data_IF_815073213147
#
_entry.id   IF_815073213147
#
_cell.length_a   1.000
_cell.length_b   1.000
_cell.length_c   1.000
_cell.angle_alpha   90.00
_cell.angle_beta   90.00
_cell.angle_gamma   90.00
#
_symmetry.space_group_name_H-M   'P 1'
#
loop_
_entity.id
_entity.type
_entity.pdbx_description
1 polymer ?
#
# COMPACT_ATOMS: atom_id res chain seq x y z
N UNK A 1 -19.65 -31.56 -7.39
CA UNK A 1 -19.10 -30.73 -8.22
C UNK A 1 -18.91 -29.11 -7.57
N UNK A 2 -19.41 -28.54 -6.54
CA UNK A 2 -19.62 -27.03 -6.17
C UNK A 2 -18.11 -26.59 -5.63
N UNK A 3 -17.35 -27.57 -4.79
CA UNK A 3 -15.93 -27.04 -4.58
C UNK A 3 -14.70 -27.04 -5.47
N UNK A 4 -14.59 -27.48 -5.95
CA UNK A 4 -13.82 -27.31 -7.39
C UNK A 4 -13.63 -26.38 -8.17
N UNK A 5 -15.13 -25.83 -8.59
CA UNK A 5 -15.66 -24.49 -9.31
C UNK A 5 -14.76 -23.04 -8.45
N UNK A 6 -15.23 -23.52 -7.02
CA UNK A 6 -15.10 -22.23 -6.36
C UNK A 6 -13.34 -21.92 -6.09
N UNK A 7 -12.75 -23.23 -5.65
CA UNK A 7 -11.23 -23.12 -5.95
C UNK A 7 -10.74 -22.76 -7.27
N UNK A 8 -10.90 -22.80 -8.47
CA UNK A 8 -10.93 -22.28 -9.99
C UNK A 8 -11.32 -21.18 -10.20
N UNK A 9 -12.72 -20.08 -9.84
CA UNK A 9 -12.66 -18.84 -9.53
C UNK A 9 -11.45 -18.11 -8.16
N UNK A 10 -11.25 -18.66 -7.43
CA UNK A 10 -10.33 -18.11 -6.36
C UNK A 10 -8.87 -17.75 -7.27
N UNK A 11 -8.51 -19.25 -8.08
CA UNK A 11 -7.49 -19.17 -8.49
C UNK A 11 -7.23 -18.22 -10.03
N UNK A 12 -8.44 -17.98 -10.30
CA UNK A 12 -8.55 -16.94 -11.52
C UNK A 12 -8.67 -15.28 -10.91
N UNK A 13 -9.26 -15.55 -10.44
CA UNK A 13 -8.65 -14.13 -9.30
C UNK A 13 -7.20 -13.61 -9.10
N UNK A 14 -6.47 -14.53 -8.83
CA UNK A 14 -5.03 -14.40 -8.73
C UNK A 14 -4.13 -14.20 -9.55
N UNK A 15 -4.63 -14.84 -11.08
CA UNK A 15 -3.51 -14.44 -12.18
C UNK A 15 -4.18 -13.69 -12.85
N UNK A 16 -4.99 -12.21 -12.44
CA UNK A 16 -5.08 -11.40 -13.21
C UNK A 16 -4.13 -9.86 -12.32
N UNK A 17 -3.69 -10.34 -11.61
CA UNK A 17 -2.46 -9.36 -10.84
C UNK A 17 -1.61 -8.97 -11.42
N UNK A 18 -0.53 -10.06 -12.06
CA UNK A 18 -0.04 -10.12 -13.35
C UNK A 18 0.17 -8.84 -14.65
N UNK A 19 -1.09 -8.55 -14.59
CA UNK A 19 -1.24 -7.98 -15.92
C UNK A 19 -1.11 -6.32 -15.23
N UNK A 20 -0.39 -6.15 -14.40
CA UNK A 20 -0.31 -4.56 -13.77
C UNK A 20 1.18 -4.56 -13.66
N UNK A 21 2.13 -5.39 -13.88
CA UNK A 21 3.23 -4.46 -14.30
C UNK A 21 3.91 -3.87 -15.19
N UNK A 22 3.30 -2.55 -14.52
CA UNK A 22 4.00 -1.57 -15.73
C UNK A 22 5.19 -1.52 -15.15
N UNK A 23 6.25 -1.43 -16.07
CA UNK A 23 7.44 -1.65 -16.23
C UNK A 23 8.58 -1.33 -15.49
N UNK A 24 8.85 -2.25 -14.77
CA UNK A 24 10.39 -2.02 -13.59
C UNK A 24 11.27 -2.00 -14.52
N UNK A 25 11.49 -0.48 -15.45
CA UNK A 25 12.43 -0.22 -15.27
C UNK A 25 13.60 0.22 -14.66
N UNK A 26 14.71 -0.60 -14.15
CA UNK A 26 15.67 -0.49 -13.76
C UNK A 26 15.91 0.88 -12.49
N UNK A 27 15.21 1.46 -12.16
CA UNK A 27 15.44 2.47 -11.31
C UNK A 27 15.02 2.38 -9.94
N UNK A 28 15.46 3.03 -9.02
CA UNK A 28 15.20 3.11 -7.51
C UNK A 28 14.08 3.70 -6.91
N UNK A 29 13.14 2.74 -6.30
CA UNK A 29 11.53 3.30 -6.09
C UNK A 29 11.88 3.25 -5.03
N UNK A 30 11.74 5.06 -4.86
CA UNK A 30 11.37 5.33 -3.37
C UNK A 30 9.68 5.03 -3.23
N UNK A 31 9.50 5.64 -1.53
CA UNK A 31 7.93 5.45 -1.19
C UNK A 31 7.18 6.26 -1.81
N UNK A 32 7.11 7.45 -3.12
CA UNK A 32 6.19 8.45 -3.57
C UNK A 32 6.38 7.08 -4.70
N UNK A 33 6.91 6.73 -5.41
CA UNK A 33 6.68 5.71 -6.66
C UNK A 33 6.28 4.29 -6.47
N UNK A 34 6.23 3.65 -5.14
CA UNK A 34 5.58 2.88 -4.50
C UNK A 34 3.88 3.20 -4.25
N UNK A 35 3.51 4.04 -3.89
CA UNK A 35 2.19 4.73 -3.44
C UNK A 35 1.97 4.78 -4.69
N UNK A 36 2.17 5.67 -5.59
CA UNK A 36 1.83 6.25 -7.01
C UNK A 36 1.68 4.63 -7.91
N UNK A 37 1.98 3.95 -8.11
CA UNK A 37 2.10 3.27 -8.61
C UNK A 37 0.98 1.89 -8.29
N UNK A 38 0.89 1.81 -7.02
CA UNK A 38 0.02 0.80 -6.23
C UNK A 38 -1.59 1.80 -6.29
N UNK A 39 -1.84 3.11 -5.90
CA UNK A 39 -3.48 3.55 -6.53
C UNK A 39 -3.40 3.55 -8.06
N UNK A 40 -2.62 3.54 -9.16
CA UNK A 40 -2.51 3.68 -10.29
C UNK A 40 -2.93 2.13 -10.92
N UNK A 41 -2.45 0.69 -10.37
CA UNK A 41 -2.76 -0.07 -10.51
C UNK A 41 -4.50 -0.87 -9.77
N UNK A 42 -4.25 -0.42 -8.45
CA UNK A 42 -5.51 -0.63 -7.91
C UNK A 42 -6.76 0.36 -8.41
N UNK A 43 -6.71 1.22 -9.14
CA UNK A 43 -7.72 2.23 -9.45
C UNK A 43 -7.94 1.36 -10.68
N UNK A 44 -6.64 1.07 -11.83
CA UNK A 44 -7.56 1.03 -12.85
C UNK A 44 -8.08 -0.66 -12.59
N UNK A 45 -7.91 -1.69 -11.96
CA UNK A 45 -8.22 -2.56 -11.75
C UNK A 45 -9.69 -2.38 -11.09
N UNK A 46 -10.18 -1.62 -10.28
CA UNK A 46 -11.61 -1.32 -10.14
C UNK A 46 -12.03 -0.76 -11.43
N UNK A 47 -11.70 0.21 -12.01
CA UNK A 47 -12.62 0.59 -13.19
C UNK A 47 -12.68 -0.32 -14.28
N UNK A 48 -11.75 -1.21 -14.57
CA UNK A 48 -11.85 -2.37 -15.15
C UNK A 48 -12.92 -3.31 -14.74
N UNK A 49 -12.96 -3.77 -13.67
CA UNK A 49 -14.04 -4.34 -12.87
C UNK A 49 -15.47 -3.85 -13.04
N UNK A 50 -15.34 -2.72 -13.10
CA UNK A 50 -16.78 -2.12 -13.15
C UNK A 50 -17.12 -1.49 -14.26
N UNK A 51 -16.07 -1.05 -15.65
CA UNK A 51 -16.49 -0.99 -16.93
C UNK A 51 -17.17 -2.93 -17.16
N UNK A 52 -16.88 -3.77 -16.85
CA UNK A 52 -17.14 -4.78 -17.02
C UNK A 52 -18.69 -5.18 -16.61
N UNK A 53 -18.86 -5.09 -15.27
CA UNK A 53 -20.25 -4.94 -14.80
C UNK A 53 -21.03 -4.39 -15.71
N UNK A 54 -20.96 -3.27 -16.05
CA UNK A 54 -21.35 -2.48 -17.09
C UNK A 54 -21.58 -3.05 -18.72
N UNK A 55 -20.82 -3.97 -18.80
CA UNK A 55 -20.93 -4.36 -20.15
C UNK A 55 -20.06 -3.20 -21.42
N UNK A 56 -19.30 -2.37 -20.55
CA UNK A 56 -18.37 -1.38 -21.86
C UNK A 56 -17.26 -2.00 -21.74
N UNK A 57 -16.36 -2.37 -22.70
CA UNK A 57 -15.24 -2.54 -23.17
C UNK A 57 -14.59 -1.51 -22.34
N UNK A 58 -13.46 -1.94 -21.97
CA UNK A 58 -12.21 -1.36 -21.54
C UNK A 58 -10.91 -1.78 -21.48
N UNK A 59 -10.48 -1.44 -22.89
CA UNK A 59 -9.41 -1.20 -23.68
C UNK A 59 -8.33 -0.21 -23.52
N UNK A 60 -7.25 -0.60 -22.35
CA UNK A 60 -5.90 0.36 -22.30
C UNK A 60 -5.59 0.19 -23.88
N UNK A 61 -4.58 1.04 -24.43
CA UNK A 61 -4.27 2.39 -23.57
C UNK A 61 -5.28 3.49 -23.86
N UNK A 62 -5.83 4.03 -22.99
CA UNK A 62 -6.96 5.54 -23.26
C UNK A 62 -5.59 6.17 -23.34
N UNK A 63 -5.89 7.29 -23.47
CA UNK A 63 -4.44 8.68 -23.26
C UNK A 63 -4.12 8.94 -21.59
N UNK A 64 -5.41 8.58 -20.90
CA UNK A 64 -4.63 8.56 -19.14
C UNK A 64 -5.66 7.61 -18.31
N UNK A 65 -5.40 6.74 -17.51
CA UNK A 65 -6.23 6.57 -16.76
C UNK A 65 -7.02 7.28 -15.84
N UNK A 66 -6.72 8.19 -15.85
CA UNK A 66 -7.78 8.93 -15.63
C UNK A 66 -9.23 9.21 -16.29
N UNK A 67 -8.53 9.13 -17.62
CA UNK A 67 -10.22 9.01 -18.55
C UNK A 67 -10.99 7.82 -18.92
N UNK A 68 -10.39 7.08 -18.83
CA UNK A 68 -10.82 5.65 -18.67
C UNK A 68 -11.78 5.25 -17.58
N UNK A 69 -11.10 5.53 -16.25
CA UNK A 69 -11.87 5.67 -14.90
C UNK A 69 -13.02 6.51 -14.49
N UNK A 70 -12.44 7.52 -15.10
CA UNK A 70 -13.74 8.65 -14.69
C UNK A 70 -13.97 9.55 -16.13
N UNK A 71 -14.12 11.07 -15.85
CA UNK A 71 -14.85 11.64 -17.07
C UNK A 71 -12.81 12.72 -16.90
N UNK A 72 -13.23 13.11 -18.76
CA UNK A 72 -12.44 14.06 -19.21
C UNK A 72 -11.87 15.34 -18.64
N UNK A 73 -12.44 15.40 -17.43
CA UNK A 73 -11.86 16.84 -16.38
C UNK A 73 -11.12 16.11 -15.46
N UNK A 74 -11.47 15.08 -15.20
CA UNK A 74 -11.31 14.21 -13.74
C UNK A 74 -9.31 13.98 -13.59
N UNK A 75 -8.42 14.07 -14.49
CA UNK A 75 -6.94 13.83 -14.52
C UNK A 75 -6.67 14.83 -13.51
N UNK A 76 -6.90 16.04 -13.11
CA UNK A 76 -6.18 17.01 -12.79
C UNK A 76 -6.46 16.63 -10.70
N UNK A 77 -7.94 16.31 -10.74
CA UNK A 77 -8.38 15.65 -9.56
C UNK A 77 -7.40 14.41 -9.34
N UNK A 78 -7.51 13.25 -10.21
CA UNK A 78 -6.67 12.39 -9.64
C UNK A 78 -4.97 12.43 -9.28
N UNK A 79 -4.79 13.46 -10.33
CA UNK A 79 -2.76 13.77 -10.32
C UNK A 79 -2.63 14.51 -8.81
N UNK A 80 -3.83 15.24 -8.46
CA UNK A 80 -4.09 15.94 -7.15
C UNK A 80 -4.26 15.07 -5.86
N UNK A 81 -5.14 13.90 -5.71
CA UNK A 81 -5.59 13.03 -4.76
C UNK A 81 -3.98 12.40 -4.76
N UNK A 82 -3.64 11.76 -5.68
CA UNK A 82 -1.99 11.23 -5.67
C UNK A 82 -1.10 11.96 -5.14
N UNK A 83 -0.91 12.83 -5.53
CA UNK A 83 -0.20 14.10 -4.72
C UNK A 83 -0.26 14.24 -3.31
N UNK A 84 -1.53 14.49 -2.97
CA UNK A 84 -1.56 14.59 -1.34
C UNK A 84 -1.36 13.34 -1.04
N UNK A 85 -1.65 12.16 -0.88
CA UNK A 85 -1.47 10.85 -0.32
C UNK A 85 0.16 10.76 -0.72
N UNK A 86 1.19 11.14 -1.73
CA UNK A 86 2.38 11.02 -1.45
C UNK A 86 3.26 11.89 -0.73
N UNK A 87 2.21 13.01 -0.67
CA UNK A 87 2.75 14.46 0.08
C UNK A 87 3.27 13.96 1.43
N UNK A 88 1.70 13.37 2.11
CA UNK A 88 1.80 12.77 3.30
C UNK A 88 2.27 11.60 3.51
N UNK A 89 2.49 10.69 2.66
CA UNK A 89 3.21 9.54 3.11
C UNK A 89 5.06 10.25 3.02
N UNK A 90 5.71 10.94 2.35
CA UNK A 90 6.70 11.41 2.36
C UNK A 90 7.22 12.09 3.94
N UNK A 91 5.73 12.90 4.21
CA UNK A 91 6.00 13.52 5.37
C UNK A 91 6.32 13.16 6.90
N UNK A 92 6.08 11.69 6.83
CA UNK A 92 6.23 10.87 7.89
C UNK A 92 8.02 11.11 8.35
N UNK A 93 8.91 10.87 7.07
CA UNK A 93 10.30 10.61 7.18
C UNK A 93 10.70 12.38 8.16
N UNK A 94 9.69 13.21 8.15
CA UNK A 94 9.92 14.52 8.68
C UNK A 94 9.47 14.95 10.11
N UNK A 95 8.11 13.99 10.04
CA UNK A 95 7.54 14.36 11.72
C UNK A 95 7.95 13.25 12.46
N UNK A 96 8.18 12.10 11.88
CA UNK A 96 8.41 11.32 12.78
C UNK A 96 9.86 10.68 12.68
N UNK A 97 10.85 11.61 12.54
CA UNK A 97 11.98 10.78 12.17
C UNK A 97 13.01 10.44 13.07
N UNK A 98 12.30 10.78 14.63
CA UNK A 98 12.76 9.99 15.63
C UNK A 98 12.29 8.99 16.42
N UNK A 99 10.53 8.42 15.70
CA UNK A 99 9.71 7.57 15.93
C UNK A 99 9.93 6.60 14.99
N UNK A 100 10.89 5.24 15.92
CA UNK A 100 11.27 4.07 14.86
C UNK A 100 9.67 3.42 14.82
N UNK A 101 9.22 3.49 15.74
CA UNK A 101 7.20 3.57 15.07
C UNK A 101 6.79 3.04 13.77
N UNK A 102 7.08 4.42 13.15
CA UNK A 102 6.75 4.95 12.06
C UNK A 102 7.57 4.59 10.93
N UNK A 103 8.86 3.99 11.50
CA UNK A 103 9.71 3.12 10.51
C UNK A 103 10.31 1.93 10.57
N UNK A 104 9.43 1.49 11.45
CA UNK A 104 10.16 -0.33 11.83
C UNK A 104 11.40 -0.19 12.25
N UNK A 105 12.02 0.69 12.82
CA UNK A 105 13.07 1.05 13.47
C UNK A 105 12.91 -0.15 14.69
N UNK A 106 14.37 0.04 15.34
CA UNK A 106 14.80 -0.25 16.56
C UNK A 106 13.80 -1.60 17.42
N UNK A 107 13.83 -2.77 16.20
CA UNK A 107 12.73 -3.76 16.26
C UNK A 107 10.95 -3.12 17.26
N UNK A 108 11.11 -1.92 16.55
CA UNK A 108 9.63 -1.61 16.95
C UNK A 108 8.07 -2.27 16.36
N UNK A 109 8.22 -3.19 16.02
CA UNK A 109 7.35 -4.21 15.14
C UNK A 109 5.76 -3.94 15.60
N UNK A 110 5.59 -4.41 16.78
CA UNK A 110 4.18 -4.37 17.52
C UNK A 110 3.77 -2.95 17.68
N UNK A 111 4.26 -1.88 17.21
CA UNK A 111 4.08 -0.67 17.71
C UNK A 111 3.59 -0.11 16.33
N UNK A 112 4.81 -0.22 15.60
CA UNK A 112 4.61 0.26 13.94
C UNK A 112 3.23 -0.60 13.44
N UNK A 113 3.08 -2.18 13.46
CA UNK A 113 1.77 -2.71 12.78
C UNK A 113 0.41 -2.06 13.63
N UNK A 114 0.31 -1.57 14.70
CA UNK A 114 -0.53 -0.70 15.93
C UNK A 114 -0.83 0.44 15.08
N UNK A 115 -0.06 1.10 14.31
CA UNK A 115 -0.31 2.36 13.62
C UNK A 115 -0.82 1.99 12.35
N UNK A 116 -0.28 0.97 12.03
CA UNK A 116 -0.81 0.58 10.30
C UNK A 116 -2.58 0.33 11.11
N UNK A 117 -3.03 -0.77 11.85
CA UNK A 117 -3.75 -1.61 12.27
C UNK A 117 -5.04 -0.24 12.37
N UNK A 118 -4.74 0.75 13.70
CA UNK A 118 -5.09 1.91 14.04
C UNK A 118 -5.88 2.98 12.87
N UNK A 119 -4.66 3.15 11.52
CA UNK A 119 -5.01 4.09 10.66
C UNK A 119 -5.58 3.16 9.62
N UNK A 120 -5.81 1.93 9.46
CA UNK A 120 -6.45 1.39 8.48
C UNK A 120 -8.18 2.11 9.00
N UNK A 121 -8.27 1.72 10.20
CA UNK A 121 -9.73 1.70 11.02
C UNK A 121 -10.05 3.50 10.65
N UNK A 122 -8.84 4.07 11.22
CA UNK A 122 -9.14 5.74 10.59
C UNK A 122 -9.64 5.93 9.03
N UNK A 123 -9.11 5.60 8.08
CA UNK A 123 -9.22 5.71 6.95
C UNK A 123 -10.45 5.18 6.28
N UNK A 124 -10.89 3.97 6.76
CA UNK A 124 -12.23 3.28 6.40
C UNK A 124 -13.48 3.99 7.00
N UNK A 125 -13.26 4.56 8.06
CA UNK A 125 -13.88 5.61 9.07
C UNK A 125 -14.51 6.78 8.39
N UNK A 126 -13.47 8.06 8.11
CA UNK A 126 -13.18 8.42 7.16
C UNK A 126 -13.91 9.10 5.88
N UNK A 127 -13.59 7.77 4.65
CA UNK A 127 -14.39 7.83 4.05
C UNK A 127 -16.12 7.64 4.21
N UNK A 128 -16.30 6.80 5.25
CA UNK A 128 -17.48 6.33 5.70
C UNK A 128 -18.43 7.80 5.74
N UNK A 129 -17.93 8.46 7.20
CA UNK A 129 -18.13 9.48 7.38
C UNK A 129 -18.38 10.95 5.91
N UNK A 130 -17.87 11.01 4.90
CA UNK A 130 -17.40 11.74 3.86
C UNK A 130 -16.46 12.28 3.69
N UNK A 131 -15.13 12.26 4.97
CA UNK A 131 -14.25 13.16 5.20
C UNK A 131 -13.04 12.15 4.35
N UNK A 132 -12.89 12.43 2.95
CA UNK A 132 -12.36 11.87 2.03
C UNK A 132 -10.80 13.17 2.29
N UNK A 133 -10.41 13.93 2.69
CA UNK A 133 -9.27 14.89 3.08
C UNK A 133 -8.44 13.86 4.16
N UNK A 134 -9.27 13.84 5.10
CA UNK A 134 -8.53 12.85 6.42
C UNK A 134 -8.42 11.77 5.95
N UNK A 135 -8.85 10.82 5.02
CA UNK A 135 -9.14 9.42 4.85
C UNK A 135 -7.70 9.60 3.59
N UNK A 136 -7.42 10.45 3.03
CA UNK A 136 -6.10 10.45 2.10
C UNK A 136 -5.09 10.67 2.45
N UNK A 137 -4.88 11.77 3.78
CA UNK A 137 -4.02 12.29 5.01
C UNK A 137 -3.72 10.60 5.46
N UNK A 138 -4.89 10.42 6.37
CA UNK A 138 -4.37 8.85 7.30
C UNK A 138 -3.30 8.20 6.28
N UNK A 139 -4.27 7.36 4.97
CA UNK A 139 -3.89 6.60 4.08
C UNK A 139 -2.25 6.73 3.77
N UNK A 140 -1.74 8.78 3.48
CA UNK A 140 -0.50 8.41 3.15
C UNK A 140 0.41 7.92 4.39
N UNK A 141 -0.48 8.71 5.86
CA UNK A 141 0.93 7.90 6.82
C UNK A 141 0.98 6.82 7.09
N UNK A 142 -0.02 5.84 6.96
CA UNK A 142 0.38 4.77 7.15
C UNK A 142 0.72 3.27 5.58
N UNK A 143 0.83 3.95 4.81
CA UNK A 143 1.57 3.91 3.43
C UNK A 143 3.02 3.83 3.46
N UNK A 144 3.14 5.12 4.31
CA UNK A 144 5.15 5.05 4.56
C UNK A 144 5.50 4.11 4.99
N UNK A 145 5.09 3.79 7.13
CA UNK A 145 4.93 3.06 7.56
C UNK A 145 4.80 1.20 7.22
N UNK A 146 3.73 0.93 6.24
CA UNK A 146 3.96 -0.40 5.85
C UNK A 146 4.69 -0.37 4.42
N UNK A 147 5.65 0.06 4.06
CA UNK A 147 6.52 0.66 3.09
C UNK A 147 8.17 0.39 3.54
N UNK A 148 8.08 1.17 4.66
CA UNK A 148 9.09 0.79 5.51
C UNK A 148 9.37 -0.52 6.00
N UNK A 149 8.18 -1.13 6.50
CA UNK A 149 8.64 -2.89 6.96
C UNK A 149 9.61 -3.46 6.00
N UNK A 150 9.02 -2.96 4.85
CA UNK A 150 9.80 -4.04 3.31
C UNK A 150 11.06 -3.54 3.46
N UNK A 151 11.24 -2.22 3.89
CA UNK A 151 12.51 -1.95 3.44
C UNK A 151 13.60 -2.09 4.90
N UNK A 152 13.19 -2.16 6.59
CA UNK A 152 13.53 -2.22 7.74
C UNK A 152 13.39 -3.64 8.26
N UNK A 153 12.54 -4.51 7.65
CA UNK A 153 12.51 -5.78 8.48
C UNK A 153 13.54 -6.51 7.50
N UNK A 154 13.49 -7.65 8.07
CA UNK A 154 13.98 -9.37 7.41
C UNK A 154 13.05 -9.93 6.79
N UNK A 155 12.01 -9.67 6.24
CA UNK A 155 11.21 -10.60 5.20
C UNK A 155 11.70 -10.73 4.04
N UNK A 156 12.31 -10.06 3.62
CA UNK A 156 12.52 -10.74 2.01
C UNK A 156 14.07 -10.84 1.98
N UNK A 157 15.09 -11.44 2.94
CA UNK A 157 15.83 -12.35 3.57
C UNK A 157 15.48 -12.98 4.11
N UNK A 158 14.04 -13.58 4.10
CA UNK A 158 13.42 -14.85 4.78
C UNK A 158 13.06 -15.70 4.02
N UNK A 159 13.36 -15.05 2.21
CA UNK A 159 13.02 -15.63 1.16
C UNK A 159 11.38 -15.28 0.65
N UNK A 160 10.67 -14.07 1.71
CA UNK A 160 9.65 -13.74 1.41
C UNK A 160 9.52 -13.24 -0.01
N UNK A 161 8.54 -13.28 -0.68
CA UNK A 161 8.19 -12.55 -2.53
C UNK A 161 6.91 -12.39 -2.50
N UNK A 162 6.18 -11.95 -1.20
CA UNK A 162 4.48 -11.63 -1.09
C UNK A 162 4.25 -10.65 0.00
N UNK A 163 2.86 -9.56 0.04
CA UNK A 163 2.61 -8.73 0.98
C UNK A 163 2.79 -10.25 2.30
N UNK A 164 2.74 -9.79 3.49
CA UNK A 164 2.74 -10.10 4.39
C UNK A 164 1.22 -9.68 5.70
N UNK A 165 0.45 -10.63 5.00
CA UNK A 165 -1.00 -9.99 5.40
C UNK A 165 -1.24 -10.04 6.50
N UNK A 166 -0.33 -10.42 7.43
CA UNK A 166 -0.84 -10.19 9.05
C UNK A 166 -1.09 -8.83 9.79
N UNK A 167 -0.15 -8.16 8.45
CA UNK A 167 0.52 -6.53 8.89
C UNK A 167 -0.85 -5.77 8.81
N UNK A 168 -1.97 -6.19 7.76
CA UNK A 168 -2.70 -5.47 7.94
C UNK A 168 -4.33 -5.46 8.29
N UNK A 169 -4.18 -6.98 9.06
CA UNK A 169 -5.03 -8.04 9.78
C UNK A 169 -5.38 -7.44 11.22
N UNK A 170 -6.14 -6.68 11.58
CA UNK A 170 -6.60 -6.55 13.21
C UNK A 170 -7.16 -7.51 14.20
N UNK A 171 -7.56 -8.87 13.35
CA UNK A 171 -8.08 -10.38 13.69
C UNK A 171 -6.90 -11.01 14.76
N UNK A 172 -5.71 -10.94 14.00
CA UNK A 172 -4.53 -11.70 14.91
C UNK A 172 -3.43 -10.43 15.63
N UNK A 173 -3.25 -11.20 16.36
CA UNK A 173 -2.45 -10.54 17.58
C UNK A 173 -0.71 -10.63 17.87
N UNK A 174 -0.66 -11.92 16.83
CA UNK A 174 0.97 -11.95 16.11
C UNK A 174 1.67 -12.14 14.73
N UNK A 175 2.05 -11.54 14.48
CA UNK A 175 2.62 -11.07 12.87
C UNK A 175 3.57 -12.64 12.62
N UNK A 176 3.96 -13.42 13.64
CA UNK A 176 5.48 -14.17 13.55
C UNK A 176 6.66 -13.83 13.41
N UNK A 177 7.68 -14.58 12.57
CA UNK A 177 8.91 -14.04 13.45
C UNK A 177 9.31 -12.89 11.95
N UNK A 178 9.45 -12.19 12.76
CA UNK A 178 9.56 -10.42 12.15
C UNK A 178 11.11 -10.06 12.42
N UNK A 179 11.85 -10.22 12.54
CA UNK A 179 13.07 -9.57 13.19
C UNK A 179 13.39 -11.12 14.19
N UNK A 180 13.63 -11.76 13.80
CA UNK A 180 14.89 -12.86 14.30
C UNK A 180 14.18 -14.13 14.81
N UNK A 181 14.25 -15.60 14.21
CA UNK A 181 15.17 -16.44 14.85
C UNK A 181 15.67 -17.42 13.19
N UNK A 182 16.43 -17.54 12.39
CA UNK A 182 16.97 -18.58 12.16
C UNK A 182 17.32 -19.45 13.08
N UNK A 183 16.90 -20.41 13.67
CA UNK A 183 16.96 -21.55 14.15
C UNK A 183 18.60 -22.57 13.61
N UNK A 184 19.39 -22.12 14.18
CA UNK A 184 20.69 -22.70 13.53
C UNK A 184 21.57 -21.51 13.87
N UNK A 185 22.68 -21.06 14.52
CA UNK A 185 23.37 -19.82 14.12
C UNK A 185 23.45 -18.22 14.68
N UNK A 186 23.22 -18.23 16.24
CA UNK A 186 22.86 -16.92 16.40
C UNK A 186 23.77 -15.86 16.44
N UNK A 187 24.35 -15.04 15.19
CA UNK A 187 24.89 -13.86 14.83
C UNK A 187 24.26 -12.80 13.70
N UNK A 188 23.02 -13.19 13.34
CA UNK A 188 22.29 -12.83 11.78
C UNK A 188 20.86 -11.68 12.81
N UNK A 189 20.78 -10.35 12.93
CA UNK A 189 19.92 -9.64 12.72
C UNK A 189 19.18 -9.37 14.18
N UNK A 190 20.21 -8.12 15.15
CA UNK A 190 19.57 -7.58 15.79
C UNK A 190 19.96 -5.96 15.71
N UNK A 191 18.93 -5.02 15.57
CA UNK A 191 19.24 -3.70 15.50
C UNK A 191 19.90 -2.78 16.68
N UNK A 192 20.47 -1.90 16.22
CA UNK A 192 21.39 -1.01 17.95
C UNK A 192 21.62 0.14 16.96
N UNK A 193 20.49 1.46 16.59
CA UNK A 193 20.45 2.36 16.81
C UNK A 193 19.72 3.26 17.17
N UNK A 194 20.00 4.37 18.35
CA UNK A 194 18.76 5.07 18.88
C UNK A 194 19.19 6.67 19.20
N UNK A 195 19.48 7.47 18.85
CA UNK A 195 19.44 8.94 18.74
C UNK A 195 21.29 9.23 19.57
N UNK A 196 20.98 10.68 19.73
CA UNK A 196 22.44 11.15 20.43
C UNK A 196 22.63 11.26 21.87
N UNK A 197 22.09 10.58 22.40
CA UNK A 197 22.39 9.95 23.88
C UNK A 197 22.34 8.48 24.21
N UNK A 198 22.14 7.75 23.07
CA UNK A 198 22.16 6.19 23.04
C UNK A 198 23.57 5.93 23.77
N UNK A 199 23.65 5.30 25.41
CA UNK A 199 24.63 4.55 26.09
C UNK A 199 24.23 3.20 25.56
N UNK A 200 23.54 2.61 25.04
CA UNK A 200 23.11 1.06 24.30
C UNK A 200 25.09 0.58 23.50
N UNK A 201 25.92 0.98 23.70
CA UNK A 201 27.15 0.54 22.75
C UNK A 201 27.89 -0.53 24.00
N UNK A 202 27.58 -1.37 24.70
CA UNK A 202 28.04 -1.81 25.29
C UNK A 202 27.74 -3.23 25.11
N UNK A 203 27.05 -3.63 23.98
CA UNK A 203 26.28 -5.10 23.79
C UNK A 203 26.06 -5.19 22.27
N UNK A 204 26.33 -6.40 21.21
CA UNK A 204 26.17 -6.99 20.19
C UNK A 204 24.73 -6.58 19.29
N UNK A 205 24.76 -6.45 18.22
CA UNK A 205 25.70 -6.20 17.41
C UNK A 205 24.98 -4.78 16.88
N UNK A 206 25.78 -3.91 15.77
CA UNK A 206 26.08 -2.73 15.19
C UNK A 206 25.57 -3.46 13.42
N UNK A 207 24.00 -3.03 13.11
CA UNK A 207 24.01 -3.13 11.61
C UNK A 207 22.11 -3.01 11.29
N UNK A 208 21.40 -1.96 10.64
CA UNK A 208 19.96 -1.81 10.29
C UNK A 208 19.88 -2.24 9.23
N UNK A 209 18.75 -3.16 8.75
CA UNK A 209 18.40 -3.81 7.63
C UNK A 209 17.79 -2.73 7.02
N UNK A 210 18.34 -2.31 5.92
CA UNK A 210 18.36 -0.75 5.00
C UNK A 210 18.27 -1.46 3.53
N UNK A 211 17.13 -1.45 2.93
CA UNK A 211 16.93 -1.24 1.79
C UNK A 211 16.21 0.04 1.04
N UNK A 212 16.82 1.02 1.39
CA UNK A 212 15.93 2.18 0.97
C UNK A 212 16.03 2.83 -0.59
N UNK A 213 18.01 2.24 -0.53
CA UNK A 213 17.72 2.50 -1.94
C UNK A 213 19.22 1.46 -2.50
N UNK A 214 19.33 1.46 -3.77
CA UNK A 214 20.54 0.49 -4.52
C UNK A 214 21.71 0.44 -3.81
N UNK A 215 21.93 1.41 -3.05
CA UNK A 215 23.07 1.62 -2.18
C UNK A 215 23.28 1.72 -1.12
N UNK A 216 22.39 1.46 -0.51
CA UNK A 216 21.98 1.15 0.92
C UNK A 216 22.81 -0.22 1.30
N UNK A 217 22.89 -0.11 2.91
CA UNK A 217 23.49 -1.69 3.58
C UNK A 217 23.38 -3.07 2.57
N UNK A 218 21.32 -3.23 2.61
CA UNK A 218 21.42 -4.25 1.91
C UNK A 218 20.12 -4.00 0.80
N UNK A 219 20.76 -3.13 -0.21
CA UNK A 219 20.59 -2.33 -1.00
C UNK A 219 20.30 -3.53 -2.45
N UNK A 220 20.86 -4.65 -2.52
CA UNK A 220 20.79 -5.62 -3.26
C UNK A 220 19.69 -6.41 -3.44
N UNK A 221 18.69 -6.30 -2.25
CA UNK A 221 17.09 -6.86 -2.14
C UNK A 221 15.93 -5.16 -2.09
N UNK A 222 16.70 -4.35 -2.64
CA UNK A 222 15.95 -3.03 -2.44
C UNK A 222 14.95 -3.36 -4.04
N UNK A 223 15.16 -3.57 -4.67
CA UNK A 223 14.08 -4.18 -5.95
C UNK A 223 12.95 -4.91 -5.43
N UNK A 224 13.43 -6.05 -4.88
CA UNK A 224 12.49 -7.39 -4.42
C UNK A 224 11.42 -6.25 -3.08
N UNK A 225 12.38 -5.72 -1.77
CA UNK A 225 11.55 -4.75 -1.08
C UNK A 225 10.57 -4.01 -1.70
N UNK A 226 10.95 -3.16 -2.76
CA UNK A 226 9.93 -2.54 -3.31
C UNK A 226 8.81 -2.81 -4.32
N UNK A 227 9.07 -4.39 -4.94
CA UNK A 227 8.01 -5.13 -5.67
C UNK A 227 7.18 -5.19 -4.05
N UNK A 228 7.51 -6.26 -3.44
CA UNK A 228 6.34 -6.42 -1.97
C UNK A 228 5.66 -5.34 -1.41
N UNK A 229 6.61 -4.29 -1.74
CA UNK A 229 5.79 -3.13 -0.68
C UNK A 229 4.57 -2.14 -1.50
N UNK A 230 5.16 -2.27 -3.14
CA UNK A 230 3.64 -2.09 -4.46
C UNK A 230 2.47 -3.36 -3.97
N UNK A 231 2.83 -4.39 -3.92
CA UNK A 231 2.04 -5.13 -3.58
C UNK A 231 1.09 -5.15 -2.29
N UNK A 232 1.68 -5.21 -1.46
CA UNK A 232 1.15 -5.06 -0.41
C UNK A 232 0.64 -3.47 -0.07
N UNK A 233 0.47 -2.52 -0.83
CA UNK A 233 -0.12 -0.92 -0.72
C UNK A 233 -1.10 -1.86 -1.53
N UNK A 234 -0.87 -2.38 -2.74
CA UNK A 234 -2.68 -2.44 -3.42
C UNK A 234 -3.31 -3.76 -2.34
N UNK A 235 -2.68 -4.64 -1.43
CA UNK A 235 -3.56 -5.14 -0.42
C UNK A 235 -4.35 -4.67 0.62
N UNK A 236 -3.65 -3.17 1.01
CA UNK A 236 -3.90 -2.47 2.09
C UNK A 236 -5.58 -1.62 0.89
N UNK A 237 -5.16 -1.46 -0.35
CA UNK A 237 -6.22 -0.28 -0.83
C UNK A 237 -7.31 -1.43 -1.17
N UNK A 238 -7.49 -2.47 -1.69
CA UNK A 238 -8.34 -3.80 -1.91
C UNK A 238 -9.16 -3.95 -0.68
N UNK A 239 -8.26 -4.10 0.78
CA UNK A 239 -9.23 -3.71 2.07
C UNK A 239 -9.98 -2.77 2.35
N UNK A 240 -9.67 -1.66 1.84
CA UNK A 240 -9.83 -0.12 1.87
C UNK A 240 -11.43 -0.45 1.25
N UNK A 241 -11.13 -0.80 -0.13
CA UNK A 241 -12.31 -0.80 -1.12
C UNK A 241 -13.66 -1.72 -0.71
N UNK A 242 -12.99 -2.83 -0.25
CA UNK A 242 -13.95 -3.85 0.20
C UNK A 242 -14.53 -3.41 1.52
N UNK A 243 -14.20 -2.51 2.20
CA UNK A 243 -15.24 -1.80 3.37
C UNK A 243 -15.80 -0.51 3.17
N UNK A 244 -15.40 0.06 2.17
CA UNK A 244 -16.02 1.30 1.40
C UNK A 244 -17.13 1.18 0.35
N UNK A 245 -16.40 -0.15 -0.35
CA UNK A 245 -17.31 -0.04 -1.59
C UNK A 245 -16.79 0.75 -2.93
N UNK A 246 -16.68 0.30 -3.96
CA UNK A 246 -16.35 0.73 -5.34
C UNK A 246 -16.56 2.36 -5.36
N UNK A 247 -17.21 2.40 -5.21
CA UNK A 247 -17.99 4.08 -5.49
C UNK A 247 -17.24 5.04 -4.30
N UNK A 248 -17.42 4.85 -3.35
CA UNK A 248 -16.49 5.48 -2.05
C UNK A 248 -15.04 5.26 -2.11
N UNK A 249 -15.01 3.96 -2.73
CA UNK A 249 -13.00 3.83 -2.62
C UNK A 249 -12.75 4.92 -3.92
N UNK A 250 -12.99 5.12 -4.98
CA UNK A 250 -13.00 5.89 -6.18
C UNK A 250 -13.07 7.28 -5.84
N UNK A 251 -14.03 7.61 -5.16
CA UNK A 251 -14.25 9.09 -4.18
C UNK A 251 -12.12 9.56 -3.56
N UNK A 252 -12.11 8.65 -3.20
CA UNK A 252 -10.28 8.85 -2.63
C UNK A 252 -9.66 9.11 -3.59
N UNK A 253 -9.90 8.41 -4.60
CA UNK A 253 -8.96 8.50 -5.73
C UNK A 253 -9.05 9.90 -6.24
N UNK A 254 -9.92 10.90 -6.25
CA UNK A 254 -10.22 11.89 -7.14
C UNK A 254 -10.45 13.28 -5.97
N UNK A 255 -9.86 14.29 -6.21
CA UNK A 255 -10.20 15.95 -5.40
C UNK A 255 -11.44 16.59 -6.22
N UNK A 256 -12.56 16.23 -5.60
CA UNK A 256 -13.98 17.58 -6.18
C UNK A 256 -15.16 16.96 -6.02
N UNK A 257 -16.16 17.72 -6.41
CA UNK A 257 -17.69 17.28 -6.60
C UNK A 257 -17.78 17.06 -7.40
N UNK A 258 -17.10 16.89 -8.66
CA UNK A 258 -17.61 16.40 -9.94
C UNK A 258 -17.86 14.64 -9.80
N UNK A 259 -17.39 14.17 -9.18
CA UNK A 259 -17.81 12.65 -9.17
C UNK A 259 -19.08 12.03 -8.73
N UNK A 260 -19.67 13.56 -7.85
CA UNK A 260 -20.57 12.40 -6.83
C UNK A 260 -21.65 13.01 -8.23
N UNK A 261 -21.69 13.83 -8.65
CA UNK A 261 -22.34 13.90 -10.42
C UNK A 261 -22.19 13.38 -11.08
N UNK A 262 -21.32 12.59 -11.74
CA UNK A 262 -21.17 11.63 -12.37
C UNK A 262 -21.62 10.31 -12.10
N UNK A 263 -21.54 9.53 -11.13
CA UNK A 263 -21.90 8.42 -10.48
C UNK A 263 -23.42 8.64 -10.45
N UNK A 264 -24.03 10.10 -9.60
CA UNK A 264 -24.99 9.74 -9.41
C UNK A 264 -25.95 9.70 -11.35
N UNK A 265 -25.65 10.19 -12.16
CA UNK A 265 -26.16 10.23 -13.17
C UNK A 265 -25.85 9.01 -13.83
N UNK A 266 -24.81 8.17 -13.55
CA UNK A 266 -24.56 6.45 -13.89
C UNK A 266 -25.97 5.70 -12.99
N UNK A 267 -26.02 6.10 -11.66
CA UNK A 267 -26.83 5.30 -11.15
C UNK A 267 -28.38 5.61 -11.33
N UNK A 268 -28.94 6.63 -12.17
CA UNK A 268 -30.25 7.71 -12.14
C UNK A 268 -30.13 6.76 -14.09
N UNK A 269 -29.51 6.60 -14.44
CA UNK A 269 -29.79 5.51 -16.00
C UNK A 269 -29.83 4.44 -16.09
N UNK A 270 -29.67 4.05 -14.38
CA UNK A 270 -29.96 2.37 -14.01
C UNK A 270 -31.17 2.18 -13.54
N UNK A 271 -32.11 3.69 -13.23
CA UNK A 271 -33.75 3.43 -12.61
C UNK A 271 -34.12 3.62 -13.94
N UNK A 272 -33.94 4.42 -14.90
CA UNK A 272 -35.03 4.85 -16.27
C UNK A 272 -34.60 3.83 -17.09
N UNK A 273 -34.07 2.74 -16.80
CA UNK A 273 -33.86 1.72 -18.26
C UNK A 273 -34.33 0.14 -17.39
#
# INVERSE_FOLDING_TARGET
MSSVLAVVSLLLLQTEVQGFLVLFSGSSMDHLKITREAILQTTAKVCKQLASVEGRDFTLPVKSLALACFSSGSAKSFQSAISDVTWRNARVDFRHLFNGEYHFDGERFVEGRKLIIDGMSSVKASIKQGNIEAARQKLGDILHTLQDFYSHSNWIELGNRFPHSNLIRSDVSNIGPVAGIARVWSWVWKCSHGGSFDQTSGKEPMGGINKDSLKSNHGNWHTAAAEVAVAATSQLLEDIRGAAGDTDFLRVQISGRLFSLYMSMMSLLRVIL
#
